data_IF_745091764853
#
_entry.id   IF_745091764853
#
_cell.length_a   1.000
_cell.length_b   1.000
_cell.length_c   1.000
_cell.angle_alpha   90.00
_cell.angle_beta   90.00
_cell.angle_gamma   90.00
#
_symmetry.space_group_name_H-M   'P 1'
#
loop_
_entity.id
_entity.type
_entity.pdbx_description
1 polymer ?
#
# COMPACT_ATOMS: atom_id res chain seq x y z
N UNK A 1 -3.40 20.38 1.86
CA UNK A 1 -3.19 18.69 1.55
C UNK A 1 -4.00 18.31 2.46
N UNK A 2 -5.22 17.01 2.12
CA UNK A 2 -5.75 16.59 3.24
C UNK A 2 -4.57 15.35 3.62
N UNK A 3 -5.52 14.41 4.36
CA UNK A 3 -4.77 13.25 4.93
C UNK A 3 -4.30 12.03 3.89
N UNK A 4 -5.30 11.91 3.13
CA UNK A 4 -5.24 10.85 1.85
C UNK A 4 -4.61 11.53 0.94
N UNK A 5 -4.56 12.62 0.50
CA UNK A 5 -3.48 13.22 -0.53
C UNK A 5 -1.78 12.84 -0.12
N UNK A 6 -1.91 13.21 1.39
CA UNK A 6 -0.25 13.28 1.89
C UNK A 6 0.18 11.51 1.84
N UNK A 7 -1.10 11.12 2.59
CA UNK A 7 -0.56 9.25 2.45
C UNK A 7 -0.41 8.77 0.74
N UNK A 8 -0.88 9.28 0.09
CA UNK A 8 -0.46 9.08 -1.51
C UNK A 8 0.86 9.91 -1.34
N UNK A 9 1.13 11.02 -1.60
CA UNK A 9 2.79 11.35 -1.77
C UNK A 9 3.66 10.39 -0.77
N UNK A 10 3.60 10.33 0.75
CA UNK A 10 3.74 9.14 1.09
C UNK A 10 4.33 7.93 0.47
N UNK A 11 3.23 7.50 -0.01
CA UNK A 11 3.36 5.80 -0.73
C UNK A 11 4.20 6.04 -2.14
N UNK A 12 4.10 7.30 -2.77
CA UNK A 12 4.96 7.21 -4.04
C UNK A 12 6.52 7.59 -3.41
N UNK A 13 7.14 7.78 -1.96
CA UNK A 13 8.47 8.06 -1.57
C UNK A 13 8.69 5.99 -1.33
N UNK A 14 7.46 5.42 -0.88
CA UNK A 14 7.73 3.73 -1.21
C UNK A 14 8.08 3.24 -2.21
N UNK A 15 7.09 3.55 -2.63
CA UNK A 15 7.46 2.90 -4.35
C UNK A 15 8.98 3.58 -5.30
N UNK A 16 9.24 4.40 -4.61
CA UNK A 16 10.98 5.14 -5.29
C UNK A 16 11.81 4.56 -4.46
N UNK A 17 11.34 3.94 -3.33
CA UNK A 17 12.46 3.10 -1.94
C UNK A 17 13.08 4.44 -1.39
N UNK A 18 12.70 5.52 -1.13
CA UNK A 18 12.70 6.76 -0.64
C UNK A 18 13.01 6.50 0.87
N UNK A 19 11.07 5.52 1.55
CA UNK A 19 11.01 5.48 2.94
C UNK A 19 10.03 4.16 2.75
N UNK A 20 10.63 3.73 3.89
CA UNK A 20 9.79 2.22 4.29
C UNK A 20 8.46 2.75 4.71
N UNK A 21 7.79 1.49 3.53
CA UNK A 21 5.92 1.18 4.25
C UNK A 21 5.98 1.14 5.82
N UNK A 22 6.79 0.50 6.45
CA UNK A 22 6.58 0.13 8.15
C UNK A 22 6.70 1.87 8.84
N UNK A 23 7.43 2.47 8.10
CA UNK A 23 7.45 4.20 8.26
C UNK A 23 6.34 4.99 8.52
N UNK A 24 5.50 4.41 7.39
CA UNK A 24 4.01 5.39 7.05
C UNK A 24 3.03 4.38 8.45
N UNK A 25 3.37 3.03 8.31
CA UNK A 25 2.18 2.41 9.48
C UNK A 25 2.78 2.89 10.45
N UNK A 26 3.60 2.88 10.95
CA UNK A 26 4.29 3.81 12.34
C UNK A 26 3.33 4.75 12.98
N UNK A 27 2.80 5.51 11.59
CA UNK A 27 2.34 7.18 11.71
C UNK A 27 1.20 6.95 11.17
N UNK A 28 0.50 5.85 11.00
CA UNK A 28 -0.83 6.03 10.74
C UNK A 28 -1.84 7.27 11.60
N UNK A 29 -1.69 7.48 12.78
CA UNK A 29 -2.34 8.32 13.21
C UNK A 29 -2.29 9.95 12.52
N UNK A 30 -1.57 10.19 11.93
CA UNK A 30 -0.87 11.01 10.89
C UNK A 30 -2.14 11.42 9.45
N UNK A 31 -2.53 10.05 9.43
CA UNK A 31 -3.87 9.62 8.47
C UNK A 31 -5.20 9.32 8.84
N UNK A 32 -5.30 9.85 10.13
CA UNK A 32 -6.79 9.44 10.96
C UNK A 32 -8.25 9.62 10.15
N UNK A 33 -8.11 10.14 8.82
CA UNK A 33 -9.19 10.22 7.79
C UNK A 33 -9.00 9.57 6.82
N UNK A 34 -8.68 8.53 6.55
CA UNK A 34 -8.30 7.24 6.15
C UNK A 34 -8.62 6.04 6.61
N UNK A 35 -9.04 4.95 5.98
CA UNK A 35 -9.97 4.12 6.68
C UNK A 35 -8.64 3.26 7.11
N UNK A 36 -8.88 2.28 8.19
CA UNK A 36 -8.16 1.07 8.84
C UNK A 36 -7.80 0.03 7.63
N UNK A 37 -8.92 -0.02 6.83
CA UNK A 37 -8.97 -0.84 5.54
C UNK A 37 -7.59 -1.15 5.09
N UNK A 38 -7.14 0.23 4.34
CA UNK A 38 -6.10 0.67 3.67
C UNK A 38 -4.73 0.60 4.81
N UNK A 39 -4.74 0.61 5.93
CA UNK A 39 -3.46 0.55 7.03
C UNK A 39 -3.20 -1.55 6.97
N UNK A 40 -4.06 -1.97 7.11
CA UNK A 40 -4.38 -3.69 6.98
C UNK A 40 -3.61 -3.84 5.69
N UNK A 41 -4.11 -3.44 4.32
CA UNK A 41 -3.64 -3.24 3.27
C UNK A 41 -1.84 -3.44 3.31
N UNK A 42 -1.42 -2.38 3.59
CA UNK A 42 -0.29 -1.92 4.07
C UNK A 42 0.71 -2.75 4.88
N UNK A 43 0.46 -3.48 5.92
CA UNK A 43 0.97 -4.11 7.13
C UNK A 43 1.11 -5.61 5.98
N UNK A 44 0.28 -5.58 5.31
CA UNK A 44 -0.30 -7.03 4.32
C UNK A 44 1.50 -6.68 3.22
N UNK A 45 1.25 -5.99 2.66
CA UNK A 45 2.48 -5.19 2.11
C UNK A 45 3.60 -4.89 2.63
N UNK A 46 4.07 -4.78 3.71
CA UNK A 46 5.15 -5.08 4.71
C UNK A 46 5.40 -5.93 4.96
N UNK A 47 4.96 -7.02 5.25
CA UNK A 47 4.91 -8.87 5.59
C UNK A 47 5.53 -9.78 4.70
N UNK A 48 5.45 -9.25 3.31
CA UNK A 48 5.85 -9.80 2.02
C UNK A 48 7.20 -8.87 1.48
N UNK A 49 7.58 -8.04 2.33
CA UNK A 49 9.06 -7.09 1.63
C UNK A 49 10.37 -8.44 1.34
N UNK A 50 10.59 -9.27 2.32
CA UNK A 50 11.39 -10.02 1.65
C UNK A 50 11.19 -11.18 0.77
N UNK A 51 9.98 -11.33 0.56
CA UNK A 51 9.12 -11.94 -1.36
C UNK A 51 9.24 -11.05 -2.10
N UNK A 52 9.48 -9.75 -2.09
CA UNK A 52 9.42 -8.60 -3.38
C UNK A 52 11.07 -8.31 -3.97
N UNK A 53 11.61 -8.88 -2.46
CA UNK A 53 13.34 -9.03 -2.64
C UNK A 53 13.84 -10.00 -3.74
N UNK A 54 13.23 -11.34 -3.76
CA UNK A 54 13.64 -12.14 -4.10
C UNK A 54 12.51 -12.58 -5.79
N UNK A 55 11.79 -11.72 -5.64
CA UNK A 55 10.49 -12.41 -6.89
C UNK A 55 10.10 -10.94 -7.39
N UNK A 56 11.04 -10.68 -8.42
CA UNK A 56 10.26 -9.61 -9.58
C UNK A 56 9.48 -9.28 -9.77
N UNK A 57 8.72 -10.67 -10.28
CA UNK A 57 7.34 -10.85 -10.69
C UNK A 57 6.36 -10.14 -10.08
N UNK A 58 6.52 -10.71 -8.30
CA UNK A 58 5.67 -10.75 -7.46
C UNK A 58 6.07 -9.10 -6.96
N UNK A 59 6.80 -8.53 -7.24
CA UNK A 59 7.01 -7.21 -6.50
C UNK A 59 6.38 -6.38 -7.74
N UNK A 60 6.12 -6.24 -8.98
CA UNK A 60 5.91 -5.62 -10.11
C UNK A 60 4.66 -5.92 -9.99
N UNK A 61 4.09 -6.38 -9.34
CA UNK A 61 2.10 -7.20 -9.19
C UNK A 61 2.05 -5.81 -7.88
N UNK A 62 2.61 -6.22 -6.89
CA UNK A 62 2.65 -5.66 -5.41
C UNK A 62 2.76 -4.04 -5.72
N UNK A 63 3.19 -3.51 -6.22
CA UNK A 63 4.04 -2.51 -6.61
C UNK A 63 3.10 -1.78 -8.13
N UNK A 64 2.53 -2.42 -8.58
CA UNK A 64 1.02 -1.50 -9.30
C UNK A 64 0.33 -1.83 -8.39
N UNK A 65 -0.04 -2.34 -7.28
CA UNK A 65 -1.61 -2.23 -6.42
C UNK A 65 -1.18 -1.20 -5.84
N UNK A 66 0.00 -1.00 -5.51
CA UNK A 66 0.13 0.42 -4.90
C UNK A 66 0.29 1.57 -5.28
N UNK A 67 0.76 1.78 -6.52
CA UNK A 67 0.41 2.91 -7.43
C UNK A 67 -1.11 3.00 -7.95
N UNK A 68 -1.96 2.04 -8.24
CA UNK A 68 -3.44 1.97 -7.78
C UNK A 68 -4.40 2.92 -6.77
N UNK A 69 -3.49 2.35 -5.91
CA UNK A 69 -3.84 3.06 -4.27
C UNK A 69 -3.63 4.42 -4.13
N UNK A 70 -2.43 4.70 -4.76
CA UNK A 70 -2.04 6.13 -4.44
C UNK A 70 -3.02 6.65 -5.86
N UNK A 71 -3.36 6.68 -6.67
CA UNK A 71 -3.92 7.52 -7.65
C UNK A 71 -5.41 7.69 -7.22
N UNK A 72 -5.96 6.17 -6.42
CA UNK A 72 -7.12 6.81 -5.72
C UNK A 72 -7.34 7.38 -4.64
N UNK A 73 -5.97 7.58 -4.02
CA UNK A 73 -6.33 8.68 -2.73
C UNK A 73 -6.08 9.99 -3.72
N UNK A 74 -5.26 10.46 -4.55
CA UNK A 74 -5.05 11.24 -4.79
C UNK A 74 -6.26 12.28 -5.76
N UNK A 75 -7.31 11.00 -6.26
CA UNK A 75 -8.71 11.60 -7.02
C UNK A 75 -9.58 11.92 -5.67
N UNK A 76 -9.22 11.27 -4.76
CA UNK A 76 -10.21 11.09 -3.47
C UNK A 76 -11.35 10.34 -2.98
N UNK A 77 -11.42 9.27 -4.03
CA UNK A 77 -11.94 8.18 -3.79
C UNK A 77 -12.42 7.60 -2.94
N UNK A 78 -13.61 7.32 -2.71
CA UNK A 78 -14.51 6.79 -1.27
C UNK A 78 -13.68 5.25 -0.41
N UNK A 79 -13.78 5.28 0.86
CA UNK A 79 -13.05 4.58 1.35
C UNK A 79 -13.39 3.24 0.41
N UNK A 80 -14.46 2.65 0.64
CA UNK A 80 -15.32 1.54 -0.02
C UNK A 80 -14.28 0.96 -1.34
N UNK A 81 -14.08 2.25 -1.60
CA UNK A 81 -13.35 2.32 -3.45
C UNK A 81 -11.85 1.57 -3.14
N UNK A 82 -11.28 2.37 -1.73
CA UNK A 82 -9.56 2.38 -1.72
C UNK A 82 -9.52 0.94 -1.10
N UNK A 83 -10.12 0.44 -0.30
CA UNK A 83 -10.10 -0.75 0.71
C UNK A 83 -10.40 -2.05 -0.44
N UNK A 84 -10.81 -2.16 -1.70
CA UNK A 84 -10.99 -2.85 -3.15
C UNK A 84 -9.52 -3.05 -3.84
N UNK A 85 -8.45 -2.34 -3.04
CA UNK A 85 -7.03 -2.52 -3.63
C UNK A 85 -6.85 -3.95 -2.72
N UNK A 86 -6.23 -5.02 -3.44
CA UNK A 86 -5.56 -5.77 -2.52
C UNK A 86 -4.47 -6.21 -2.79
N UNK A 87 -3.45 -6.59 -1.84
CA UNK A 87 -2.02 -7.02 -1.52
C UNK A 87 -1.93 -8.62 -1.37
N UNK A 88 -2.20 -9.12 -2.39
CA UNK A 88 -2.01 -10.30 -2.63
C UNK A 88 -1.21 -10.85 -1.71
N UNK A 89 -1.44 -11.99 -0.46
CA UNK A 89 -0.37 -12.47 0.04
C UNK A 89 0.25 -13.93 -0.27
N UNK A 90 1.43 -13.87 0.32
CA UNK A 90 2.45 -15.28 -0.78
C UNK A 90 1.57 -16.54 -0.48
N UNK A 91 0.70 -16.40 0.74
CA UNK A 91 0.22 -17.84 0.68
C UNK A 91 -1.13 -18.11 0.00
N UNK A 92 -1.43 -16.95 -0.89
CA UNK A 92 -2.43 -17.69 -1.91
C UNK A 92 -1.61 -17.94 -3.23
N UNK A 93 -0.53 -17.53 -3.34
CA UNK A 93 0.27 -17.76 -4.71
C UNK A 93 0.67 -19.55 -4.06
N UNK A 94 0.84 -20.46 -3.24
CA UNK A 94 1.10 -21.54 -3.26
C UNK A 94 -0.50 -22.78 -3.21
N UNK A 95 -1.29 -22.02 -3.91
CA UNK A 95 -2.44 -23.14 -4.33
C UNK A 95 -2.97 -23.48 -6.11
N UNK A 96 -1.57 -23.54 -6.50
CA UNK A 96 -1.57 -24.22 -7.64
C UNK A 96 -0.96 -25.60 -7.82
#
# INVERSE_FOLDING_TARGET
MNAAQKLATDLEQVLSGQVAVRDIIARQGEYSAVSKGVFANLEHYDADSDLRVKDSCYRTMQDGEMAKLVQLLRIGSADCVLERITFLQATELNGF
#
